data_IF_269852810265
#
_entry.id   IF_269852810265
#
_cell.length_a   1.000
_cell.length_b   1.000
_cell.length_c   1.000
_cell.angle_alpha   90.00
_cell.angle_beta   90.00
_cell.angle_gamma   90.00
#
_symmetry.space_group_name_H-M   'P 1'
#
loop_
_entity.id
_entity.type
_entity.pdbx_description
1 polymer ?
#
# COMPACT_ATOMS: atom_id res chain seq x y z
N UNK A 1 36.79 21.28 6.10
CA UNK A 1 36.39 20.08 5.97
C UNK A 1 34.75 19.66 6.11
N UNK A 2 34.10 19.31 5.07
CA UNK A 2 32.42 19.51 5.21
C UNK A 2 32.28 17.97 5.46
N UNK A 3 31.50 17.91 6.75
CA UNK A 3 31.37 16.95 7.53
C UNK A 3 30.45 16.03 6.29
N UNK A 4 30.21 14.51 6.51
CA UNK A 4 29.42 13.71 5.80
C UNK A 4 28.23 13.71 6.31
N UNK A 5 27.39 13.45 5.60
CA UNK A 5 25.85 13.10 6.17
C UNK A 5 25.60 12.20 7.24
N UNK A 6 26.78 11.27 7.10
CA UNK A 6 26.42 10.33 8.07
C UNK A 6 27.21 10.82 9.96
N UNK A 7 27.77 11.68 9.53
CA UNK A 7 28.50 12.60 10.90
C UNK A 7 27.20 13.37 11.17
N UNK A 8 26.60 14.33 10.55
CA UNK A 8 25.98 15.12 11.08
C UNK A 8 24.30 14.42 11.49
N UNK A 9 24.06 13.27 10.90
CA UNK A 9 23.32 12.40 11.70
C UNK A 9 23.21 12.08 12.89
N UNK A 10 24.51 11.26 13.20
CA UNK A 10 25.30 10.63 14.49
C UNK A 10 24.92 12.00 15.66
N UNK A 11 25.63 13.26 15.25
CA UNK A 11 25.43 14.34 15.92
C UNK A 11 23.83 15.21 16.48
N UNK A 12 23.10 14.68 15.43
CA UNK A 12 21.92 15.32 15.92
C UNK A 12 21.17 14.12 16.89
N UNK A 13 21.34 12.75 16.77
CA UNK A 13 21.20 11.65 17.53
C UNK A 13 21.44 11.50 18.91
N UNK A 14 22.60 12.18 19.32
CA UNK A 14 23.06 12.60 20.99
C UNK A 14 22.81 14.09 20.87
N UNK A 15 22.10 14.75 19.90
CA UNK A 15 21.86 16.08 20.77
C UNK A 15 20.66 16.03 21.15
N UNK A 16 19.66 14.93 20.90
CA UNK A 16 18.25 14.77 21.54
C UNK A 16 18.24 14.32 22.38
N UNK A 17 19.36 12.96 22.83
CA UNK A 17 19.70 12.85 23.59
C UNK A 17 19.80 13.46 25.11
N UNK A 18 20.20 14.97 25.08
CA UNK A 18 20.90 15.27 25.97
C UNK A 18 19.64 16.19 26.42
N UNK A 19 18.85 16.71 25.53
CA UNK A 19 17.31 16.94 26.04
C UNK A 19 16.46 16.43 26.33
N UNK A 20 15.98 14.68 26.43
CA UNK A 20 15.56 14.00 27.06
C UNK A 20 16.41 13.43 28.54
N UNK A 21 17.55 13.55 28.29
CA UNK A 21 17.70 13.28 29.98
C UNK A 21 17.71 14.45 30.84
N UNK A 22 17.38 16.01 30.59
CA UNK A 22 17.16 17.26 31.54
C UNK A 22 16.21 17.32 31.92
N UNK A 23 15.11 16.38 31.51
CA UNK A 23 13.45 16.58 32.07
C UNK A 23 13.34 15.46 32.75
N UNK A 24 13.99 15.34 34.36
CA UNK A 24 13.86 14.41 35.42
C UNK A 24 12.35 14.64 36.28
N UNK A 25 11.99 13.71 36.77
CA UNK A 25 10.71 13.87 37.28
C UNK A 25 10.65 14.79 38.40
N UNK A 26 9.39 15.69 38.82
CA UNK A 26 9.84 16.20 40.32
C UNK A 26 7.87 16.97 40.35
N UNK A 27 7.45 16.19 41.39
CA UNK A 27 6.48 16.53 41.88
C UNK A 27 5.79 17.78 42.05
N UNK A 28 4.50 17.98 42.39
CA UNK A 28 3.56 19.26 42.56
C UNK A 28 3.95 19.07 44.10
N UNK A 29 3.23 20.16 45.09
CA UNK A 29 2.37 21.11 44.19
C UNK A 29 2.66 23.22 45.19
N UNK A 30 1.90 23.97 44.57
CA UNK A 30 1.54 25.22 44.89
C UNK A 30 0.54 25.84 43.91
N UNK A 31 -0.84 26.12 44.67
CA UNK A 31 -2.01 26.35 43.96
C UNK A 31 -1.46 28.14 43.29
N UNK A 32 -2.69 28.37 41.83
CA UNK A 32 -2.68 29.28 41.57
C UNK A 32 -3.10 29.06 39.84
N UNK A 33 -4.81 29.01 40.22
CA UNK A 33 -5.61 29.64 38.77
C UNK A 33 -5.84 28.94 37.62
N UNK A 34 -6.75 27.61 38.01
CA UNK A 34 -7.30 26.95 36.95
C UNK A 34 -8.00 27.69 35.88
N UNK A 35 -7.25 28.07 35.00
CA UNK A 35 -7.97 28.54 33.75
C UNK A 35 -7.06 27.78 32.53
N UNK A 36 -7.80 26.39 32.28
CA UNK A 36 -7.13 25.70 30.98
C UNK A 36 -7.78 26.23 30.05
N UNK A 37 -6.76 27.01 29.06
CA UNK A 37 -7.11 27.63 27.75
C UNK A 37 -7.67 26.12 27.18
N UNK A 38 -8.60 26.48 26.38
CA UNK A 38 -9.46 24.98 26.15
C UNK A 38 -8.43 24.50 24.98
N UNK A 39 -8.41 23.07 24.96
CA UNK A 39 -7.20 22.45 24.28
C UNK A 39 -7.34 22.65 22.83
N UNK A 40 -6.99 23.58 21.77
CA UNK A 40 -7.03 23.82 20.45
C UNK A 40 -5.97 22.89 19.62
N UNK A 41 -5.65 21.95 20.45
CA UNK A 41 -4.65 20.85 19.99
C UNK A 41 -4.75 19.37 19.04
N UNK A 42 -6.46 19.62 18.91
CA UNK A 42 -6.60 18.85 17.87
C UNK A 42 -5.93 19.01 16.18
N UNK A 43 -5.61 20.07 16.22
CA UNK A 43 -5.41 20.24 14.88
C UNK A 43 -3.86 19.97 14.03
N UNK A 44 -3.15 20.77 15.28
CA UNK A 44 -1.58 21.16 14.88
C UNK A 44 -1.06 19.54 14.55
N UNK A 45 -1.21 18.95 15.57
CA UNK A 45 -0.44 17.81 15.97
C UNK A 45 -1.08 16.85 14.44
N UNK A 46 -2.43 16.68 14.07
CA UNK A 46 -3.14 15.97 13.01
C UNK A 46 -2.84 16.56 11.65
N UNK A 47 -2.13 17.86 11.37
CA UNK A 47 -1.89 18.42 10.11
C UNK A 47 -0.46 18.23 10.07
N UNK A 48 0.65 17.76 11.12
CA UNK A 48 1.82 17.67 11.03
C UNK A 48 2.20 15.79 10.92
N UNK A 49 1.07 14.89 11.08
CA UNK A 49 0.61 13.67 10.62
C UNK A 49 0.27 13.35 9.25
N UNK A 50 -0.55 14.51 8.75
CA UNK A 50 -0.95 14.40 7.73
C UNK A 50 -0.46 14.92 6.16
N UNK A 51 0.69 16.10 6.85
CA UNK A 51 1.91 16.53 5.66
C UNK A 51 2.95 15.29 5.77
N UNK A 52 3.16 14.74 6.54
CA UNK A 52 4.58 13.56 6.15
C UNK A 52 3.83 12.05 6.83
N UNK A 53 2.59 12.29 6.18
CA UNK A 53 1.81 10.95 5.74
C UNK A 53 2.36 10.55 4.13
N UNK A 54 2.49 9.06 3.90
CA UNK A 54 3.18 8.61 2.69
C UNK A 54 1.02 8.88 1.66
N UNK A 55 1.78 9.67 0.47
CA UNK A 55 0.83 9.57 -0.26
C UNK A 55 -0.29 8.86 -0.51
N UNK A 56 -1.33 8.82 0.72
CA UNK A 56 -2.51 8.27 0.78
C UNK A 56 -3.76 9.32 -0.38
N UNK A 57 -4.20 8.64 -1.69
CA UNK A 57 -5.19 9.36 -2.22
C UNK A 57 -6.63 9.39 -1.50
N UNK A 58 -6.80 10.19 -0.81
CA UNK A 58 -8.13 10.30 -0.11
C UNK A 58 -9.27 10.47 -0.51
N UNK A 59 -9.59 9.48 -1.90
CA UNK A 59 -11.00 9.29 -2.24
C UNK A 59 -11.57 8.47 -1.67
N UNK A 60 -11.84 8.36 -0.50
CA UNK A 60 -13.38 7.49 -0.03
C UNK A 60 -12.71 5.86 0.64
N UNK A 61 -11.88 6.02 1.45
CA UNK A 61 -11.69 4.56 2.63
C UNK A 61 -11.29 5.32 4.23
N UNK A 62 -12.68 5.06 4.93
CA UNK A 62 -12.75 5.14 5.98
C UNK A 62 -11.49 4.88 6.72
N UNK A 63 -10.75 4.81 7.88
CA UNK A 63 -9.93 4.30 8.67
C UNK A 63 -9.86 2.58 9.21
N UNK A 64 -9.22 1.97 7.97
CA UNK A 64 -9.36 0.66 8.59
C UNK A 64 -8.83 0.15 9.75
N UNK A 65 -9.62 -0.07 11.22
CA UNK A 65 -8.89 -0.52 12.23
C UNK A 65 -7.82 -1.71 12.14
N UNK A 66 -6.61 -1.63 12.36
CA UNK A 66 -5.26 -2.03 12.73
C UNK A 66 -5.64 -3.64 12.74
N UNK A 67 -5.85 -4.69 12.00
CA UNK A 67 -6.19 -6.01 11.79
C UNK A 67 -5.24 -6.63 12.76
N UNK A 68 -6.01 -7.18 13.87
CA UNK A 68 -5.09 -8.41 14.69
C UNK A 68 -4.67 -9.82 13.82
N UNK A 69 -4.56 -9.42 12.70
CA UNK A 69 -4.61 -10.88 12.21
C UNK A 69 -2.45 -11.11 12.23
N UNK A 70 -2.11 -11.80 12.79
CA UNK A 70 -0.99 -12.15 13.08
C UNK A 70 -0.32 -11.82 11.54
N UNK A 71 1.02 -11.52 11.20
CA UNK A 71 1.88 -11.81 10.06
C UNK A 71 1.41 -13.13 8.96
N UNK A 72 0.55 -13.54 8.48
CA UNK A 72 0.11 -14.29 8.07
C UNK A 72 1.63 -14.49 6.84
N UNK A 73 1.82 -16.00 7.03
CA UNK A 73 3.02 -16.40 6.28
C UNK A 73 3.18 -15.64 5.02
N UNK A 74 3.60 -14.97 4.20
CA UNK A 74 3.67 -14.42 2.89
C UNK A 74 3.43 -15.70 1.72
N UNK A 75 2.72 -16.25 1.82
CA UNK A 75 2.59 -17.44 0.64
C UNK A 75 3.47 -16.79 -0.53
N UNK A 76 4.43 -17.62 -0.92
CA UNK A 76 5.33 -16.81 -1.63
C UNK A 76 4.47 -17.28 -3.04
N UNK A 77 4.56 -15.96 -3.86
CA UNK A 77 3.99 -15.40 -5.02
C UNK A 77 4.61 -16.89 -5.97
N UNK A 78 3.25 -17.48 -6.13
CA UNK A 78 3.62 -18.44 -7.70
C UNK A 78 3.43 -17.72 -8.58
N UNK A 79 5.20 -17.76 -9.62
CA UNK A 79 4.66 -17.11 -10.40
C UNK A 79 3.77 -18.03 -11.69
N UNK A 80 2.94 -17.49 -11.77
CA UNK A 80 1.87 -18.32 -13.25
C UNK A 80 1.76 -17.48 -14.62
N UNK A 81 2.02 -17.93 -15.42
CA UNK A 81 1.56 -17.67 -16.42
C UNK A 81 -0.28 -18.01 -16.85
N UNK A 82 -0.67 -17.06 -17.27
CA UNK A 82 -1.87 -16.73 -18.25
C UNK A 82 -2.58 -16.29 -19.55
N UNK A 83 -2.33 -17.75 -20.64
CA UNK A 83 -2.40 -17.24 -21.64
C UNK A 83 -4.04 -17.21 -22.12
N UNK A 84 -4.74 -15.80 -22.23
CA UNK A 84 -5.63 -15.78 -22.79
C UNK A 84 -5.94 -15.94 -24.49
N UNK A 85 -7.28 -16.26 -25.03
CA UNK A 85 -7.35 -16.65 -26.33
C UNK A 85 -8.90 -16.68 -26.43
N UNK A 86 -9.65 -16.33 -27.69
CA UNK A 86 -10.84 -16.55 -27.89
C UNK A 86 -11.04 -17.25 -28.95
N UNK A 87 -11.94 -18.67 -28.81
CA UNK A 87 -12.02 -19.25 -30.16
C UNK A 87 -13.30 -18.88 -30.82
N UNK A 88 -12.64 -18.72 -31.86
CA UNK A 88 -13.93 -18.87 -32.89
C UNK A 88 -14.94 -19.78 -33.37
N UNK A 89 -15.99 -19.70 -34.18
CA UNK A 89 -16.96 -20.51 -34.28
C UNK A 89 -16.29 -21.77 -35.42
N UNK A 90 -15.60 -21.48 -35.68
CA UNK A 90 -14.68 -22.71 -36.98
C UNK A 90 -13.37 -22.46 -36.54
N UNK A 91 -12.53 -23.72 -36.99
CA UNK A 91 -11.38 -24.20 -36.66
C UNK A 91 -10.54 -22.60 -37.72
N UNK A 92 -10.76 -22.82 -38.89
CA UNK A 92 -10.23 -21.93 -39.98
C UNK A 92 -10.52 -20.88 -40.09
N UNK A 93 -11.57 -20.40 -39.09
CA UNK A 93 -11.79 -18.71 -39.17
C UNK A 93 -10.55 -17.58 -38.66
N UNK A 94 -9.92 -16.91 -39.47
CA UNK A 94 -9.05 -15.57 -39.31
C UNK A 94 -9.73 -14.21 -38.97
N UNK A 95 -11.02 -14.60 -39.23
CA UNK A 95 -12.09 -12.84 -39.04
C UNK A 95 -12.42 -12.28 -37.70
N UNK A 96 -11.97 -11.28 -37.28
CA UNK A 96 -12.45 -11.00 -35.89
C UNK A 96 -14.00 -10.96 -35.87
N UNK A 97 -14.40 -11.68 -34.95
CA UNK A 97 -15.72 -11.58 -34.86
C UNK A 97 -16.69 -10.16 -34.53
N UNK A 98 -17.64 -9.94 -35.15
CA UNK A 98 -18.13 -8.48 -34.87
C UNK A 98 -19.00 -8.71 -33.14
N UNK A 99 -18.63 -7.55 -32.20
CA UNK A 99 -19.63 -7.78 -31.05
C UNK A 99 -20.61 -8.47 -30.34
N UNK A 100 -21.57 -8.68 -31.33
CA UNK A 100 -22.68 -9.38 -31.82
C UNK A 100 -22.52 -10.93 -31.70
N UNK A 101 -21.61 -11.69 -32.61
CA UNK A 101 -21.35 -12.40 -32.75
C UNK A 101 -20.17 -13.09 -31.10
N UNK A 102 -19.49 -12.45 -30.88
CA UNK A 102 -18.71 -12.36 -29.71
C UNK A 102 -19.21 -12.88 -28.62
N UNK A 103 -20.62 -12.33 -28.20
CA UNK A 103 -21.86 -12.15 -27.42
C UNK A 103 -22.15 -13.66 -27.34
N UNK A 104 -22.28 -14.13 -28.60
CA UNK A 104 -22.99 -15.37 -28.88
C UNK A 104 -22.50 -16.61 -28.68
N UNK A 105 -21.24 -16.50 -29.13
CA UNK A 105 -20.23 -17.45 -28.64
C UNK A 105 -19.91 -17.16 -27.33
N UNK A 106 -20.00 -16.28 -26.80
CA UNK A 106 -19.67 -16.38 -24.90
C UNK A 106 -20.75 -16.96 -24.24
N UNK A 107 -22.01 -17.02 -24.96
CA UNK A 107 -23.45 -17.76 -24.49
C UNK A 107 -23.03 -19.04 -24.63
N UNK A 108 -22.49 -19.29 -26.08
CA UNK A 108 -22.61 -20.93 -26.29
C UNK A 108 -21.48 -21.38 -25.65
N UNK A 109 -20.81 -20.45 -24.49
CA UNK A 109 -19.47 -21.43 -24.07
C UNK A 109 -18.30 -21.41 -24.77
N UNK A 110 -18.31 -21.18 -25.77
CA UNK A 110 -17.54 -21.37 -26.91
C UNK A 110 -16.79 -19.38 -26.49
N UNK A 111 -15.61 -19.00 -27.50
CA UNK A 111 -14.87 -18.03 -27.01
C UNK A 111 -14.24 -17.23 -25.90
N UNK A 112 -14.08 -16.59 -25.21
CA UNK A 112 -12.91 -16.31 -24.47
C UNK A 112 -12.54 -17.98 -23.34
N UNK A 113 -11.10 -18.06 -23.15
CA UNK A 113 -10.37 -19.04 -22.60
C UNK A 113 -9.14 -18.55 -22.17
N UNK A 114 -9.05 -19.47 -20.95
CA UNK A 114 -8.15 -19.05 -20.35
C UNK A 114 -6.86 -20.61 -19.59
N UNK A 115 -5.65 -20.71 -20.65
CA UNK A 115 -4.72 -21.18 -19.30
C UNK A 115 -4.20 -21.10 -18.74
N UNK A 116 -3.95 -21.45 -17.62
CA UNK A 116 -2.67 -21.02 -16.62
C UNK A 116 -2.08 -22.05 -16.40
N UNK A 117 -0.38 -21.93 -16.91
CA UNK A 117 0.72 -22.46 -16.79
C UNK A 117 1.26 -22.28 -15.44
N UNK A 118 0.78 -23.53 -14.75
CA UNK A 118 1.82 -23.27 -13.15
C UNK A 118 3.65 -23.72 -13.04
N UNK A 119 3.95 -22.66 -13.85
CA UNK A 119 5.32 -22.79 -14.29
C UNK A 119 6.10 -21.30 -14.14
N UNK A 120 6.97 -21.63 -13.54
CA UNK A 120 7.98 -20.23 -13.06
C UNK A 120 8.29 -20.36 -14.24
N UNK A 121 9.19 -20.88 -15.21
CA UNK A 121 9.96 -20.66 -15.97
C UNK A 121 9.18 -20.51 -17.28
N UNK A 122 8.00 -20.60 -17.70
CA UNK A 122 7.08 -20.36 -18.78
C UNK A 122 6.89 -19.09 -19.19
N UNK A 123 7.85 -18.35 -20.26
CA UNK A 123 7.95 -16.70 -20.27
C UNK A 123 6.58 -16.84 -21.40
N UNK A 124 6.36 -15.76 -21.62
CA UNK A 124 5.31 -15.42 -22.52
C UNK A 124 5.62 -15.55 -24.34
N UNK A 125 6.81 -15.58 -24.50
CA UNK A 125 7.86 -15.69 -25.82
C UNK A 125 7.38 -17.12 -26.66
N UNK A 126 7.38 -17.83 -25.42
CA UNK A 126 7.27 -19.51 -26.03
C UNK A 126 6.11 -19.87 -26.50
N UNK A 127 4.99 -19.19 -27.11
CA UNK A 127 3.72 -19.16 -27.70
C UNK A 127 3.22 -18.47 -28.58
#
# INVERSE_FOLDING_TARGET
MAKSVPELLREAAQALERQTANVGPSENPSSGLSATPPDRSGGTRAEVLRLFAPYSNSRGRVPKRPSTAGPSAKKSKSVSYTHRFFCLSKRKECEVPSPSVKNKLERAGIGEKRITIPDKYCTPQEF
#
